data_IF_670643903191
#
_entry.id   IF_670643903191
#
_cell.length_a   1.000
_cell.length_b   1.000
_cell.length_c   1.000
_cell.angle_alpha   90.00
_cell.angle_beta   90.00
_cell.angle_gamma   90.00
#
_symmetry.space_group_name_H-M   'P 1'
#
loop_
_entity.id
_entity.type
_entity.pdbx_description
1 polymer ?
#
# COMPACT_ATOMS: atom_id res chain seq x y z
N UNK A 1 15.84 -5.04 55.60
CA UNK A 1 16.31 -6.25 55.62
C UNK A 1 14.37 -6.58 55.41
N UNK A 2 15.08 -7.86 54.73
CA UNK A 2 13.79 -8.91 54.28
C UNK A 2 13.12 -8.72 52.90
N UNK A 3 13.53 -9.55 51.68
CA UNK A 3 13.09 -10.75 51.24
C UNK A 3 12.31 -10.42 50.09
N UNK A 4 12.08 -11.24 48.68
CA UNK A 4 13.22 -12.12 48.31
C UNK A 4 12.08 -13.25 47.92
N UNK A 5 11.87 -13.18 46.24
CA UNK A 5 11.28 -14.09 45.36
C UNK A 5 11.89 -14.06 44.25
N UNK A 6 12.91 -15.62 44.69
CA UNK A 6 13.59 -16.50 43.05
C UNK A 6 12.71 -17.60 43.53
N UNK A 7 12.60 -18.36 42.54
CA UNK A 7 12.30 -19.26 42.26
C UNK A 7 12.23 -19.38 40.70
N UNK A 8 12.79 -19.70 40.19
CA UNK A 8 13.56 -20.94 39.26
C UNK A 8 12.67 -22.56 39.91
N UNK A 9 12.84 -22.66 38.64
CA UNK A 9 12.51 -24.61 38.30
C UNK A 9 12.42 -24.80 37.12
N UNK A 10 13.38 -25.41 36.27
CA UNK A 10 13.12 -26.58 35.18
C UNK A 10 12.32 -26.93 33.83
N UNK A 11 13.25 -26.21 32.91
CA UNK A 11 13.65 -27.22 32.16
C UNK A 11 12.89 -28.69 32.14
N UNK A 12 11.80 -28.84 31.16
CA UNK A 12 11.71 -30.42 30.58
C UNK A 12 11.63 -30.38 29.71
N UNK A 13 12.98 -31.33 29.03
CA UNK A 13 13.45 -31.46 27.34
C UNK A 13 12.87 -32.92 27.88
N UNK A 14 11.75 -33.54 26.66
CA UNK A 14 11.89 -34.98 26.43
C UNK A 14 12.08 -35.12 25.09
N UNK A 15 12.87 -35.87 24.64
CA UNK A 15 13.04 -36.26 23.58
C UNK A 15 11.59 -37.46 23.77
N UNK A 16 10.60 -37.55 22.05
CA UNK A 16 10.49 -38.68 21.84
C UNK A 16 10.90 -39.00 20.63
N UNK A 17 11.89 -40.05 20.25
CA UNK A 17 11.81 -40.67 18.72
C UNK A 17 10.72 -41.30 18.56
N UNK A 18 9.89 -41.19 17.66
CA UNK A 18 9.47 -42.40 16.60
C UNK A 18 7.97 -42.31 15.99
N UNK A 19 8.56 -42.30 14.77
CA UNK A 19 7.35 -43.28 13.80
C UNK A 19 6.44 -42.38 13.02
N UNK A 20 7.15 -42.39 11.73
CA UNK A 20 6.17 -42.35 10.54
C UNK A 20 4.89 -41.69 10.05
N UNK A 21 5.01 -40.92 9.15
CA UNK A 21 3.81 -40.41 8.44
C UNK A 21 4.33 -39.16 7.41
N UNK A 22 5.26 -39.80 6.63
CA UNK A 22 5.43 -38.72 5.08
C UNK A 22 4.10 -38.77 4.48
N UNK A 23 2.81 -38.58 5.11
CA UNK A 23 1.88 -38.14 4.10
C UNK A 23 1.67 -37.32 2.87
N UNK A 24 1.42 -37.88 1.83
CA UNK A 24 1.56 -37.08 0.70
C UNK A 24 1.40 -36.05 0.89
N UNK A 25 1.38 -34.51 0.61
CA UNK A 25 1.09 -33.09 -0.25
C UNK A 25 0.79 -32.99 -1.22
N UNK A 26 0.21 -33.49 -1.88
CA UNK A 26 -0.61 -32.87 -3.51
C UNK A 26 -0.46 -31.71 -3.13
N UNK A 27 0.51 -30.85 -3.77
CA UNK A 27 0.60 -29.29 -4.05
C UNK A 27 -0.36 -29.27 -4.78
N UNK A 28 -1.65 -29.09 -4.84
CA UNK A 28 -3.08 -28.47 -5.70
C UNK A 28 -2.22 -27.94 -7.01
N UNK A 29 -2.40 -27.66 -8.26
CA UNK A 29 -2.77 -26.98 -9.26
C UNK A 29 -3.78 -25.97 -8.95
N UNK A 30 -2.98 -24.72 -8.14
CA UNK A 30 -3.65 -23.75 -7.73
C UNK A 30 -3.50 -22.92 -9.23
N UNK A 31 -4.72 -22.62 -9.49
CA UNK A 31 -4.73 -21.07 -10.45
C UNK A 31 -3.81 -20.22 -9.83
N UNK A 32 -2.41 -19.58 -9.88
CA UNK A 32 -2.12 -18.81 -9.39
C UNK A 32 -2.12 -17.50 -10.04
N UNK A 33 -3.11 -16.63 -9.75
CA UNK A 33 -3.75 -15.54 -10.20
C UNK A 33 -1.72 -14.33 -9.88
N UNK A 34 -1.33 -14.32 -11.56
CA UNK A 34 -0.34 -13.83 -11.62
C UNK A 34 -0.90 -12.40 -10.48
N UNK A 35 0.72 -12.53 -9.81
CA UNK A 35 0.44 -11.26 -8.99
C UNK A 35 1.07 -10.39 -10.08
N UNK A 36 0.69 -8.62 -10.02
CA UNK A 36 1.70 -7.54 -10.81
C UNK A 36 2.99 -7.53 -10.50
N UNK A 37 3.70 -7.30 -11.77
CA UNK A 37 5.33 -7.71 -12.06
C UNK A 37 5.45 -5.82 -11.52
N UNK A 38 6.73 -5.28 -10.68
CA UNK A 38 7.14 -3.93 -10.34
C UNK A 38 7.58 -3.34 -11.70
N UNK A 39 7.17 -2.14 -12.45
CA UNK A 39 7.73 -1.59 -13.30
C UNK A 39 9.07 -1.79 -13.40
N UNK A 40 10.04 -1.79 -14.20
CA UNK A 40 11.34 -1.67 -14.10
C UNK A 40 11.82 -0.65 -14.04
N UNK A 41 13.38 -0.24 -13.38
CA UNK A 41 13.68 0.73 -12.90
C UNK A 41 13.53 1.46 -11.89
N UNK A 42 12.88 1.23 -11.24
CA UNK A 42 12.65 1.37 -10.07
C UNK A 42 13.50 1.39 -8.71
N UNK A 43 14.30 2.47 -8.07
CA UNK A 43 14.73 2.04 -7.06
C UNK A 43 14.34 0.90 -5.65
N UNK A 44 15.00 1.19 -4.75
CA UNK A 44 14.61 0.83 -3.51
C UNK A 44 13.33 1.03 -2.80
N UNK A 45 12.99 2.27 -2.54
CA UNK A 45 11.95 3.10 -2.25
C UNK A 45 10.99 3.24 -2.87
N UNK A 46 11.07 3.36 -4.03
CA UNK A 46 9.96 3.20 -5.20
C UNK A 46 9.59 1.76 -5.49
N UNK A 47 10.15 0.43 -5.09
CA UNK A 47 9.57 -0.51 -5.47
C UNK A 47 8.89 -0.73 -4.01
N UNK A 48 8.95 -0.18 -3.31
CA UNK A 48 8.29 -0.40 -1.69
C UNK A 48 6.96 0.28 -2.26
N UNK A 49 7.37 1.75 -2.71
CA UNK A 49 5.95 2.42 -2.66
C UNK A 49 5.00 1.99 -3.64
N UNK A 50 4.98 0.99 -4.88
CA UNK A 50 4.79 0.31 -5.95
C UNK A 50 4.39 -0.96 -4.75
N UNK A 51 5.10 -1.56 -4.43
CA UNK A 51 4.06 -2.30 -3.42
C UNK A 51 2.78 -1.88 -2.91
N UNK A 52 3.20 -0.83 -1.78
CA UNK A 52 1.83 -0.03 -1.05
C UNK A 52 0.68 0.40 -2.20
N UNK A 53 1.18 0.31 -3.41
CA UNK A 53 0.05 1.26 -4.53
C UNK A 53 -0.78 -0.18 -4.67
N UNK A 54 -0.67 -1.46 -4.49
CA UNK A 54 -0.83 -2.94 -4.75
C UNK A 54 -1.52 -3.23 -3.29
N UNK A 55 -0.92 -3.05 -2.87
CA UNK A 55 -1.43 -3.52 -1.23
C UNK A 55 -2.24 -2.54 -0.77
N UNK A 56 -2.79 -1.41 -1.13
CA UNK A 56 -4.13 -0.29 -0.64
C UNK A 56 -4.57 -0.49 -1.69
N UNK A 57 -4.53 -1.12 -3.34
CA UNK A 57 -5.33 -1.23 -3.87
C UNK A 57 -5.84 0.03 -4.82
N UNK A 58 -4.80 0.67 -5.06
CA UNK A 58 -4.82 2.19 -5.45
C UNK A 58 -5.06 2.04 -7.23
N UNK A 59 -4.35 0.46 -7.87
CA UNK A 59 -4.90 0.51 -8.83
C UNK A 59 -6.61 0.48 -9.64
N UNK A 60 -7.12 -0.12 -8.40
CA UNK A 60 -8.62 -0.18 -9.08
C UNK A 60 -9.53 0.63 -9.27
N UNK A 61 -9.08 2.06 -8.89
CA UNK A 61 -8.96 3.53 -9.20
C UNK A 61 -8.47 4.09 -10.31
N UNK A 62 -7.24 4.01 -9.73
CA UNK A 62 -6.35 4.82 -10.82
C UNK A 62 -5.54 4.12 -12.02
N UNK A 63 -6.00 2.50 -12.00
CA UNK A 63 -5.64 1.93 -13.13
C UNK A 63 -3.92 1.26 -12.85
N UNK A 64 -3.83 -0.15 -13.56
CA UNK A 64 -2.68 -0.52 -13.13
C UNK A 64 -1.35 0.26 -13.29
N UNK A 65 -1.26 0.83 -14.71
CA UNK A 65 0.01 1.60 -15.04
C UNK A 65 -0.67 3.14 -14.78
N UNK A 66 -1.55 3.55 -13.46
CA UNK A 66 -1.59 5.10 -13.25
C UNK A 66 -2.19 5.74 -14.37
N UNK A 67 -2.57 5.35 -15.33
CA UNK A 67 -3.36 5.79 -16.17
C UNK A 67 -5.40 6.25 -16.48
N UNK A 68 -4.99 6.02 -15.00
CA UNK A 68 -6.82 6.03 -14.80
C UNK A 68 -7.71 5.67 -15.31
N UNK A 69 -9.18 5.69 -14.46
CA UNK A 69 -10.31 4.78 -14.68
C UNK A 69 -10.99 5.76 -14.38
N UNK A 70 -13.01 5.85 -15.28
CA UNK A 70 -13.81 6.27 -14.65
C UNK A 70 -14.28 6.38 -13.52
N UNK A 71 -13.43 5.75 -12.36
CA UNK A 71 -13.40 5.60 -10.71
C UNK A 71 -12.50 6.54 -10.97
N UNK A 72 -11.40 7.36 -10.94
CA UNK A 72 -10.21 7.92 -10.68
C UNK A 72 -9.17 8.81 -11.81
N UNK A 73 -9.23 9.72 -11.59
CA UNK A 73 -8.00 10.44 -12.43
C UNK A 73 -6.94 9.56 -12.75
N UNK A 74 -5.89 10.23 -14.14
CA UNK A 74 -4.69 9.66 -14.28
C UNK A 74 -3.52 10.14 -13.11
N UNK A 75 -2.97 9.06 -12.77
CA UNK A 75 -1.67 9.92 -11.58
C UNK A 75 -0.53 9.68 -12.51
N UNK A 76 -0.14 9.98 -13.48
CA UNK A 76 1.18 9.77 -14.51
C UNK A 76 1.37 11.70 -14.36
N UNK A 77 2.58 12.38 -14.67
CA UNK A 77 3.10 13.62 -14.73
C UNK A 77 2.68 14.38 -13.19
N UNK A 78 2.04 13.80 -12.42
CA UNK A 78 2.17 14.25 -10.89
C UNK A 78 3.12 15.13 -10.36
N UNK A 79 4.63 14.94 -10.42
CA UNK A 79 5.60 15.15 -10.51
C UNK A 79 5.75 16.82 -10.71
N UNK A 80 4.79 17.43 -11.92
CA UNK A 80 4.92 18.88 -12.50
C UNK A 80 4.12 19.75 -11.38
N UNK A 81 3.22 19.25 -10.75
CA UNK A 81 3.00 19.73 -9.35
C UNK A 81 2.68 19.10 -8.30
N UNK A 82 3.29 18.56 -7.57
CA UNK A 82 2.96 18.02 -6.49
C UNK A 82 3.98 17.50 -5.99
N UNK A 83 4.68 17.75 -5.03
CA UNK A 83 5.75 16.89 -3.80
C UNK A 83 5.68 15.85 -3.13
N UNK A 84 6.49 14.82 -2.99
CA UNK A 84 6.02 13.77 -2.04
C UNK A 84 5.12 14.26 -0.81
N UNK A 85 5.63 15.30 0.10
CA UNK A 85 4.96 15.70 1.19
C UNK A 85 3.52 16.11 0.94
N UNK A 86 3.46 17.08 -0.46
CA UNK A 86 2.29 17.41 -0.46
C UNK A 86 1.33 16.32 -0.67
N UNK A 87 1.63 14.85 -1.09
CA UNK A 87 1.12 13.64 -1.60
C UNK A 87 0.92 13.11 -0.25
N UNK A 88 1.45 12.72 0.95
CA UNK A 88 1.64 11.99 1.82
C UNK A 88 0.62 12.93 3.10
N UNK A 89 0.48 14.61 2.47
CA UNK A 89 -0.33 15.17 3.23
C UNK A 89 -1.70 14.67 2.61
N UNK A 90 -2.37 15.00 1.31
CA UNK A 90 -3.31 14.26 0.97
C UNK A 90 -3.39 12.86 1.15
N UNK A 91 -2.80 11.62 1.40
CA UNK A 91 -3.30 10.79 1.60
C UNK A 91 -3.87 10.21 2.77
N UNK A 92 -3.04 11.47 3.56
CA UNK A 92 -3.40 10.87 5.12
C UNK A 92 -4.48 11.64 5.46
N UNK A 93 -4.87 13.03 4.86
CA UNK A 93 -5.62 13.85 4.74
C UNK A 93 -6.43 14.54 4.14
N UNK A 94 -7.35 13.62 2.89
CA UNK A 94 -7.36 13.99 1.69
C UNK A 94 -8.81 15.08 1.85
N UNK A 95 -9.89 14.62 2.87
CA UNK A 95 -10.66 16.07 2.91
C UNK A 95 -9.83 17.46 3.43
N UNK A 96 -9.38 17.50 4.22
CA UNK A 96 -8.76 18.75 4.40
C UNK A 96 -7.91 19.56 3.37
N UNK A 97 -7.11 18.58 2.77
CA UNK A 97 -6.42 18.99 1.52
C UNK A 97 -7.48 19.17 0.40
N UNK A 98 -8.12 18.83 0.08
CA UNK A 98 -9.45 19.10 -1.16
C UNK A 98 -10.13 20.47 -0.76
N UNK A 99 -10.38 20.48 0.89
CA UNK A 99 -11.50 21.51 0.89
C UNK A 99 -10.52 23.17 0.97
N UNK A 100 -9.09 22.78 1.03
CA UNK A 100 -7.89 23.68 0.90
C UNK A 100 -7.63 23.93 -0.55
N UNK A 101 -7.73 23.19 -1.35
CA UNK A 101 -7.02 23.45 -3.11
C UNK A 101 -8.19 23.79 -4.10
N UNK A 102 -8.91 24.36 -4.67
CA UNK A 102 -9.67 24.38 -5.83
C UNK A 102 -10.03 23.01 -6.86
N UNK A 103 -8.28 22.94 -7.32
CA UNK A 103 -7.80 22.16 -8.34
C UNK A 103 -8.45 20.90 -8.26
N UNK A 104 -7.93 20.52 -6.68
CA UNK A 104 -8.49 19.26 -6.09
C UNK A 104 -10.44 19.10 -5.90
N UNK A 105 -11.00 19.99 -5.83
CA UNK A 105 -12.29 20.52 -5.35
C UNK A 105 -13.29 19.88 -6.77
N UNK A 106 -12.89 20.84 -8.13
CA UNK A 106 -13.19 20.71 -9.03
C UNK A 106 -13.09 19.10 -9.46
N UNK A 107 -11.82 18.50 -9.26
CA UNK A 107 -11.95 17.09 -9.83
C UNK A 107 -12.98 16.18 -8.72
N UNK A 108 -13.01 16.24 -7.60
CA UNK A 108 -13.62 15.79 -6.47
C UNK A 108 -15.33 15.66 -7.04
N UNK A 109 -15.74 16.90 -7.10
CA UNK A 109 -17.11 16.79 -8.27
C UNK A 109 -17.02 16.14 -9.51
N UNK A 110 -15.98 15.95 -9.97
CA UNK A 110 -15.62 15.34 -11.21
C UNK A 110 -16.59 13.95 -10.92
N UNK A 111 -15.94 13.05 -10.02
CA UNK A 111 -16.11 11.68 -9.69
C UNK A 111 -16.60 11.34 -8.83
N UNK A 112 -17.68 10.69 -9.37
CA UNK A 112 -18.80 10.24 -8.39
C UNK A 112 -17.94 9.30 -7.09
N UNK A 113 -16.98 8.59 -7.16
CA UNK A 113 -16.71 8.03 -6.04
C UNK A 113 -15.27 8.85 -5.89
N UNK A 114 -15.75 9.52 -4.67
CA UNK A 114 -14.79 9.88 -4.14
C UNK A 114 -13.55 9.43 -4.13
N UNK A 115 -12.30 9.92 -3.69
CA UNK A 115 -10.76 8.89 -3.35
C UNK A 115 -11.29 8.22 -1.98
N UNK A 116 -11.13 7.58 -1.20
CA UNK A 116 -11.06 6.47 0.07
C UNK A 116 -10.56 7.52 1.07
N UNK A 117 -11.73 8.26 1.84
CA UNK A 117 -11.63 9.60 2.78
C UNK A 117 -12.04 10.35 2.18
N UNK A 118 -11.88 10.96 0.90
CA UNK A 118 -12.44 12.50 0.40
C UNK A 118 -13.99 12.36 0.34
N UNK A 119 -14.46 11.31 0.53
CA UNK A 119 -16.19 10.77 0.19
C UNK A 119 -16.35 11.13 1.42
N UNK A 120 -15.79 11.18 2.93
CA UNK A 120 -16.31 11.26 3.99
C UNK A 120 -16.80 9.63 4.76
N UNK A 121 -15.97 8.96 4.48
CA UNK A 121 -16.12 7.41 4.44
C UNK A 121 -15.05 6.59 5.49
N UNK A 122 -14.46 7.48 5.57
CA UNK A 122 -12.54 6.80 5.91
C UNK A 122 -11.88 8.00 6.55
N UNK A 123 -11.20 7.91 7.22
CA UNK A 123 -9.98 8.88 8.23
C UNK A 123 -8.95 8.56 7.13
N UNK A 124 -9.06 9.08 5.97
CA UNK A 124 -7.39 9.17 4.85
C UNK A 124 -6.77 7.56 5.07
N UNK A 125 -5.91 7.85 4.61
CA UNK A 125 -4.56 6.63 4.87
C UNK A 125 -4.28 6.35 6.07
N UNK A 126 -3.67 7.74 6.83
CA UNK A 126 -3.32 7.75 8.02
C UNK A 126 -3.56 6.92 9.06
N UNK A 127 -4.89 6.68 9.18
CA UNK A 127 -4.91 4.82 10.06
C UNK A 127 -5.02 3.92 9.05
N UNK A 128 -4.58 3.77 8.25
CA UNK A 128 -4.96 2.60 7.60
C UNK A 128 -2.93 2.04 6.94
N UNK A 129 -2.26 3.27 6.90
CA UNK A 129 -0.94 2.79 6.87
C UNK A 129 0.37 3.85 7.70
N UNK A 130 1.13 3.31 7.87
CA UNK A 130 2.33 4.08 8.21
C UNK A 130 2.77 4.98 7.66
N UNK A 131 3.28 6.12 8.27
CA UNK A 131 3.70 7.55 7.65
C UNK A 131 4.88 7.04 6.59
N UNK A 132 6.11 5.62 6.80
CA UNK A 132 6.66 5.54 5.85
C UNK A 132 6.51 5.05 4.44
N UNK A 133 5.62 3.92 4.64
CA UNK A 133 4.51 3.50 3.71
C UNK A 133 3.86 4.76 2.80
N UNK A 134 3.45 5.47 3.42
CA UNK A 134 2.80 6.50 2.68
C UNK A 134 4.00 7.37 1.94
N UNK A 135 5.12 7.66 2.44
CA UNK A 135 6.25 8.35 1.74
C UNK A 135 6.40 7.45 0.81
N UNK A 136 6.92 6.13 0.82
CA UNK A 136 7.50 5.54 -0.72
C UNK A 136 6.09 5.46 -1.45
N UNK A 137 5.07 5.39 -1.49
CA UNK A 137 3.58 5.24 -2.26
C UNK A 137 3.80 6.94 -2.97
N UNK A 138 4.05 8.00 -2.43
CA UNK A 138 4.35 9.12 -2.94
C UNK A 138 5.10 9.30 -3.65
N UNK A 139 6.39 8.67 -3.67
CA UNK A 139 7.84 8.83 -3.95
C UNK A 139 7.13 7.59 -5.70
N UNK A 140 6.95 6.68 -5.41
CA UNK A 140 6.56 5.63 -6.62
C UNK A 140 5.64 6.60 -7.45
N UNK A 141 4.44 7.39 -7.17
CA UNK A 141 3.52 7.90 -8.04
C UNK A 141 3.94 8.84 -8.64
N UNK A 142 5.07 9.54 -8.19
CA UNK A 142 6.09 11.09 -8.90
C UNK A 142 6.74 10.63 -9.51
N UNK A 143 7.07 8.97 -9.72
CA UNK A 143 7.87 8.43 -11.41
C UNK A 143 6.93 9.05 -12.00
N UNK A 144 7.49 9.06 -13.06
CA UNK A 144 6.52 8.60 -14.39
C UNK A 144 7.26 7.55 -15.14
N UNK A 145 6.46 6.63 -14.86
CA UNK A 145 6.93 5.49 -15.30
C UNK A 145 6.08 5.39 -17.31
N UNK A 146 7.18 5.28 -17.64
CA UNK A 146 7.23 5.12 -19.68
C UNK A 146 6.23 4.61 -19.54
N UNK A 147 5.03 4.60 -20.41
CA UNK A 147 3.99 4.10 -20.78
C UNK A 147 4.35 3.29 -22.01
N UNK A 148 4.65 1.59 -21.94
CA UNK A 148 5.33 0.83 -23.27
C UNK A 148 4.64 1.40 -24.03
N UNK A 149 5.63 2.24 -25.40
CA UNK A 149 4.95 1.85 -26.59
C UNK A 149 4.29 0.69 -27.45
N UNK A 150 3.11 1.25 -27.38
CA UNK A 150 1.97 0.04 -28.22
C UNK A 150 2.25 0.63 -29.90
#
# INVERSE_FOLDING_TARGET
MSSGWRWVIKRFVRSIAGVVGFSAVAFGLGCGARQPSPPPGLNEAQLAGWQAYIDLNCASCHGDAREGRRSGPPLIGLSEHWSADQIVSYLTDPDAVVKANPRLAYKAEKYAIGMPSAAAKSPGYGGKARAEKLRALAEYILVDIQKPEG
#
